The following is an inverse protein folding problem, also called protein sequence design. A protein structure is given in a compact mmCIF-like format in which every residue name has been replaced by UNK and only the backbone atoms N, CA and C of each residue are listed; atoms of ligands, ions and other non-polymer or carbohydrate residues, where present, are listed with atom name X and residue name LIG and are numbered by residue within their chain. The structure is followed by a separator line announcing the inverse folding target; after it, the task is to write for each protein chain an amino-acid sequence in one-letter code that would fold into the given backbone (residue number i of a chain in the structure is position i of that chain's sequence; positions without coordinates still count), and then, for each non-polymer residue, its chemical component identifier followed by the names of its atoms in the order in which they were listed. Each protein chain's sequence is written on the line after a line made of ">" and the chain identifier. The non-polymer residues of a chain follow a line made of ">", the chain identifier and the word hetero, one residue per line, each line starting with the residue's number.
data_IF_554822343156
#
_entry.id   IF_554822343156
#
_cell.length_a   1.000
_cell.length_b   1.000
_cell.length_c   1.000
_cell.angle_alpha   90.00
_cell.angle_beta   90.00
_cell.angle_gamma   90.00
#
_symmetry.space_group_name_H-M   'P 1'
#
loop_
_entity.id
_entity.type
_entity.pdbx_description
1 polymer ?
#
# COMPACT_ATOMS: atom_id res chain seq x y z
N UNK A 1 13.20 8.42 18.97
CA UNK A 1 12.99 7.53 18.16
C UNK A 1 13.37 8.16 16.18
N UNK A 2 13.18 9.27 15.98
CA UNK A 2 13.18 10.03 14.84
C UNK A 2 12.45 9.10 13.85
N UNK A 3 12.20 9.88 12.09
CA UNK A 3 11.55 9.24 11.63
C UNK A 3 11.62 7.71 11.15
N UNK A 4 10.48 7.24 10.71
CA UNK A 4 10.59 5.53 10.47
C UNK A 4 9.43 5.76 9.02
N UNK A 5 9.85 4.66 8.37
CA UNK A 5 9.10 4.38 6.73
C UNK A 5 8.58 2.70 6.90
N UNK A 6 7.16 2.45 6.89
CA UNK A 6 6.76 1.20 6.67
C UNK A 6 6.32 1.24 5.38
N UNK A 7 6.91 -0.25 4.89
CA UNK A 7 7.33 -0.44 3.49
C UNK A 7 6.49 -1.25 3.12
N UNK A 8 5.83 -1.70 2.18
CA UNK A 8 5.96 -3.45 1.34
C UNK A 8 6.98 -3.91 0.37
N UNK A 9 7.38 -5.34 1.01
CA UNK A 9 8.39 -5.74 0.67
C UNK A 9 8.05 -6.08 -1.24
N UNK A 10 6.83 -6.91 -1.39
CA UNK A 10 6.24 -7.42 -2.66
C UNK A 10 5.55 -7.13 -3.87
N UNK A 11 4.31 -7.62 -3.39
CA UNK A 11 3.36 -7.30 -4.32
C UNK A 11 2.08 -6.05 -3.66
N UNK A 12 2.12 -6.12 -2.39
CA UNK A 12 1.53 -5.68 -1.41
C UNK A 12 0.63 -6.29 -0.56
N UNK A 13 -0.14 -6.08 0.16
CA UNK A 13 -1.22 -6.95 0.97
C UNK A 13 0.12 -7.79 1.75
N UNK A 14 0.98 -7.09 2.86
CA UNK A 14 2.13 -7.78 3.56
C UNK A 14 1.40 -7.68 5.33
N UNK A 15 0.43 -6.87 4.95
CA UNK A 15 0.07 -6.38 6.97
C UNK A 15 0.54 -5.15 7.67
N UNK A 16 1.02 -3.84 6.58
CA UNK A 16 1.64 -2.91 6.60
C UNK A 16 0.33 -2.12 7.46
N UNK A 17 -0.90 -1.90 7.53
CA UNK A 17 -1.51 -1.47 8.61
C UNK A 17 -1.61 -1.39 10.04
N UNK A 18 -1.38 -2.94 10.37
CA UNK A 18 -0.79 -3.78 11.40
C UNK A 18 0.00 -3.12 12.13
N UNK A 19 1.22 -3.05 11.27
CA UNK A 19 2.45 -2.38 11.82
C UNK A 19 2.65 -0.98 11.73
N UNK A 20 1.87 -0.23 11.46
CA UNK A 20 1.75 1.05 10.99
C UNK A 20 0.92 1.14 12.76
N UNK A 21 -0.30 0.51 12.90
CA UNK A 21 -1.23 0.65 14.18
C UNK A 21 -0.45 0.29 15.60
N UNK A 22 0.41 -1.25 15.24
CA UNK A 22 1.17 -1.72 16.57
C UNK A 22 2.19 0.10 17.25
N UNK A 23 2.96 0.17 15.64
CA UNK A 23 4.64 1.11 16.36
C UNK A 23 3.69 2.56 16.13
N UNK A 24 2.84 2.94 15.58
CA UNK A 24 2.11 4.21 15.94
C UNK A 24 2.43 4.88 17.58
N UNK A 25 1.81 3.96 18.56
CA UNK A 25 2.02 4.78 20.04
C UNK A 25 3.19 5.35 20.34
N UNK A 26 4.56 5.07 19.39
CA UNK A 26 6.04 5.71 19.46
C UNK A 26 5.73 6.62 18.77
N UNK A 27 5.33 7.14 17.83
CA UNK A 27 5.30 8.07 17.25
C UNK A 27 4.05 9.73 17.33
N UNK A 28 4.24 10.62 17.03
CA UNK A 28 3.23 12.03 17.52
C UNK A 28 2.89 12.02 15.46
N UNK A 29 3.48 11.61 14.80
CA UNK A 29 2.42 12.31 12.95
C UNK A 29 2.44 10.60 12.81
N UNK A 30 1.74 10.30 11.46
CA UNK A 30 1.21 9.39 10.22
C UNK A 30 1.22 10.39 9.35
N UNK A 31 1.83 9.51 8.43
CA UNK A 31 1.73 10.45 6.88
C UNK A 31 1.29 9.30 6.35
N UNK A 32 0.44 9.37 5.24
CA UNK A 32 0.28 8.48 4.09
C UNK A 32 1.07 9.43 2.82
N UNK A 33 1.60 9.03 2.03
CA UNK A 33 2.29 10.14 1.61
C UNK A 33 2.26 9.23 -0.66
N UNK A 34 1.30 8.53 -0.84
CA UNK A 34 1.33 7.84 -1.66
C UNK A 34 0.04 6.88 -2.00
N UNK A 35 -0.58 7.17 -3.65
CA UNK A 35 -1.37 5.79 -3.84
C UNK A 35 -2.85 6.85 -3.33
N UNK A 36 -4.03 5.93 -3.17
CA UNK A 36 -5.01 6.48 -3.12
C UNK A 36 -5.98 5.19 -2.44
N UNK A 37 -7.47 5.11 -3.48
CA UNK A 37 -8.65 4.09 -2.81
C UNK A 37 -8.05 2.81 -3.61
N UNK A 38 -6.84 2.30 -3.93
CA UNK A 38 -6.73 1.53 -4.80
C UNK A 38 -6.47 -0.14 -3.79
N UNK A 39 -5.94 0.56 -2.74
CA UNK A 39 -5.90 -0.73 -1.73
C UNK A 39 -6.38 -0.50 -0.18
N UNK A 40 -6.54 -1.49 0.81
CA UNK A 40 -7.25 -1.43 1.80
C UNK A 40 -5.87 -1.61 3.07
N UNK A 41 -6.06 -1.41 4.21
CA UNK A 41 -5.39 -1.07 5.36
C UNK A 41 -6.16 -1.91 6.20
N UNK A 42 -6.36 -3.21 6.53
CA UNK A 42 -6.83 -4.06 7.50
C UNK A 42 -6.41 -3.78 8.86
N UNK A 43 -6.98 -2.99 9.72
CA UNK A 43 -7.07 -2.86 11.33
C UNK A 43 -7.63 -3.16 12.17
N UNK A 44 -7.41 -4.06 13.01
CA UNK A 44 -8.37 -4.76 14.42
C UNK A 44 -8.03 -4.18 15.36
N UNK A 45 -8.87 -3.19 15.87
CA UNK A 45 -8.32 -3.17 17.23
C UNK A 45 -10.10 -2.64 18.25
N UNK A 46 -10.25 -2.46 19.04
CA UNK A 46 -10.50 -2.42 20.65
C UNK A 46 -12.48 -1.83 19.99
N UNK A 47 -12.45 -0.42 18.33
CA UNK A 47 -13.09 0.00 18.00
C UNK A 47 -14.06 -1.45 16.78
N UNK A 48 -12.99 -2.25 17.14
CA UNK A 48 -13.70 -3.23 15.26
C UNK A 48 -12.57 -3.46 14.49
N UNK A 49 -12.63 -4.21 13.55
CA UNK A 49 -12.19 -4.54 12.40
C UNK A 49 -12.42 -3.40 10.86
N UNK A 50 -11.60 -2.43 10.60
CA UNK A 50 -11.87 -1.89 9.88
C UNK A 50 -10.79 -1.90 8.40
N UNK A 51 -11.56 -1.65 7.29
CA UNK A 51 -10.77 -1.55 5.90
C UNK A 51 -10.10 -0.28 5.37
N UNK A 52 -8.99 0.24 5.78
CA UNK A 52 -9.18 2.03 5.47
C UNK A 52 -8.23 1.70 3.99
N UNK A 53 -8.97 3.03 3.84
CA UNK A 53 -8.51 3.11 2.28
C UNK A 53 -7.39 4.21 1.74
N UNK A 54 -8.24 5.34 2.68
CA UNK A 54 -7.67 6.82 2.44
C UNK A 54 -6.85 7.06 3.78
N UNK A 55 -7.53 7.08 4.55
CA UNK A 55 -7.71 7.43 6.17
C UNK A 55 -5.47 6.12 6.77
N UNK A 56 -5.05 7.27 7.48
CA UNK A 56 -4.08 6.57 7.79
C UNK A 56 -4.26 5.74 8.67
N UNK A 57 -3.83 4.30 8.91
CA UNK A 57 -3.80 3.78 10.50
C UNK A 57 -3.62 4.39 11.44
N UNK A 58 -3.16 5.13 11.77
CA UNK A 58 -2.66 5.83 12.92
C UNK A 58 -3.81 6.51 13.61
N UNK A 59 -5.12 6.52 12.79
CA UNK A 59 -6.28 7.55 13.10
C UNK A 59 -7.39 6.92 14.43
N UNK A 60 -6.81 5.84 14.45
CA UNK A 60 -7.15 5.55 15.93
C UNK A 60 -6.67 4.98 17.73
N UNK A 61 -5.63 5.91 17.14
CA UNK A 61 -4.47 6.98 18.64
C UNK A 61 -4.71 7.96 18.82
N UNK A 62 -5.22 8.39 19.94
CA UNK A 62 -5.52 9.66 20.47
C UNK A 62 -4.19 10.13 20.30
N UNK A 63 -4.20 11.46 20.09
CA UNK A 63 -2.64 12.57 20.19
C UNK A 63 -2.17 12.40 19.31
N UNK A 64 -2.44 11.32 18.49
CA UNK A 64 -1.66 10.87 17.19
C UNK A 64 -2.26 12.06 15.76
N UNK A 65 -1.09 12.81 15.14
CA UNK A 65 -1.71 13.26 14.05
C UNK A 65 -1.66 12.62 12.57
N UNK A 66 -2.79 12.77 11.54
CA UNK A 66 -2.95 11.50 10.70
C UNK A 66 -2.43 12.72 9.52
N UNK A 67 -2.14 12.64 8.52
CA UNK A 67 -1.81 13.48 7.27
C UNK A 67 -2.01 12.80 6.21
N UNK A 68 -2.65 13.06 4.99
CA UNK A 68 -2.50 12.74 3.94
C UNK A 68 -1.84 13.89 2.88
N UNK A 69 -0.61 13.40 2.71
CA UNK A 69 0.67 14.04 1.88
C UNK A 69 0.42 14.31 0.70
N UNK A 70 1.27 15.42 0.21
CA UNK A 70 1.41 15.80 -1.20
C UNK A 70 0.83 14.35 -2.42
N UNK A 71 1.64 13.63 -2.48
CA UNK A 71 1.83 12.09 -2.94
C UNK A 71 0.30 11.54 -3.13
N UNK A 72 -0.70 11.83 -2.40
CA UNK A 72 -2.13 10.87 -1.95
C UNK A 72 -3.03 11.55 -3.52
N UNK A 73 -3.34 10.50 -4.54
CA UNK A 73 -4.74 10.35 -4.97
C UNK A 73 -5.68 10.94 -4.16
N UNK A 74 -5.89 12.54 -3.43
CA UNK A 74 -6.97 12.43 -3.13
C UNK A 74 -8.79 12.23 -3.28
N UNK A 75 -9.37 11.35 -2.60
CA UNK A 75 -10.36 11.40 -3.61
C UNK A 75 -11.59 11.80 -2.20
N UNK A 76 -12.32 12.94 -2.37
CA UNK A 76 -12.81 13.88 -1.40
C UNK A 76 -14.31 12.59 -0.93
N UNK A 77 -14.78 11.86 -1.60
CA UNK A 77 -16.42 10.81 -1.81
C UNK A 77 -15.94 10.23 -0.86
N UNK A 78 -14.79 9.06 -1.79
CA UNK A 78 -14.64 7.96 -0.40
C UNK A 78 -13.89 8.36 0.73
N UNK A 79 -13.09 9.45 0.78
CA UNK A 79 -12.81 10.06 2.49
C UNK A 79 -13.53 10.51 3.37
N UNK A 80 -14.65 11.33 2.71
CA UNK A 80 -16.01 11.59 3.63
C UNK A 80 -16.68 10.16 3.55
N UNK A 81 -17.02 9.45 3.33
CA UNK A 81 -17.92 8.08 3.61
C UNK A 81 -16.68 7.35 4.47
N UNK A 82 -15.64 6.92 4.30
CA UNK A 82 -14.71 6.21 5.57
C UNK A 82 -14.41 7.11 6.80
N UNK A 83 -14.51 8.30 6.54
CA UNK A 83 -14.67 9.31 8.09
C UNK A 83 -16.22 9.25 8.77
N UNK A 84 -17.11 9.28 7.67
CA UNK A 84 -18.62 8.93 8.46
C UNK A 84 -18.58 7.64 9.10
N UNK A 85 -18.11 6.22 8.28
CA UNK A 85 -17.72 5.02 9.12
C UNK A 85 -17.16 4.86 10.21
N UNK A 86 -15.80 5.46 10.27
CA UNK A 86 -15.13 5.29 11.78
C UNK A 86 -15.11 6.05 12.53
N UNK A 87 -16.30 7.18 12.26
CA UNK A 87 -16.91 8.48 13.49
C UNK A 87 -18.22 7.58 13.90
N UNK A 88 -18.78 6.80 13.22
CA UNK A 88 -20.00 6.06 13.74
C UNK A 88 -19.98 5.48 14.76
N UNK A 89 -18.29 4.39 14.71
CA UNK A 89 -17.97 3.37 15.22
C UNK A 89 -17.11 3.85 17.04
N UNK A 90 -16.92 5.43 17.19
CA UNK A 90 -16.90 5.97 18.09
C UNK A 90 -15.06 6.78 18.27
N UNK A 91 -14.89 6.32 16.83
CA UNK A 91 -13.74 7.13 16.62
C UNK A 91 -13.98 8.47 16.36
N UNK A 92 -13.34 9.36 17.10
CA UNK A 92 -13.70 11.29 16.20
C UNK A 92 -12.79 11.53 15.77
N UNK A 93 -13.10 12.29 14.14
CA UNK A 93 -12.05 12.62 13.37
C UNK A 93 -12.51 14.53 13.25
N UNK A 94 -11.46 14.97 13.92
CA UNK A 94 -11.46 16.44 13.47
C UNK A 94 -10.20 16.83 12.55
N UNK A 95 -10.50 18.28 12.51
CA UNK A 95 -9.14 18.79 11.77
C UNK A 95 -7.84 18.99 12.92
N UNK A 96 -8.24 18.63 14.15
CA UNK A 96 -6.94 18.55 15.56
C UNK A 96 -5.96 17.44 14.56
N UNK A 97 -6.39 15.91 14.51
CA UNK A 97 -6.15 14.79 14.38
C UNK A 97 -5.90 14.35 12.97
N UNK A 98 -6.78 14.73 11.88
CA UNK A 98 -6.78 14.50 10.45
C UNK A 98 -6.53 16.21 9.88
N UNK A 99 -5.33 16.03 9.14
CA UNK A 99 -4.96 16.94 8.14
C UNK A 99 -4.77 16.00 6.67
N UNK A 100 -5.05 17.15 5.90
CA UNK A 100 -4.95 16.76 3.99
C UNK A 100 -3.90 18.01 3.77
N UNK A 101 -3.05 18.03 3.07
CA UNK A 101 -2.13 19.08 2.28
C UNK A 101 -2.83 19.63 1.32
N UNK A 102 -2.79 20.69 1.29
CA UNK A 102 -3.20 22.06 -0.10
C UNK A 102 -2.53 21.51 -0.97
N UNK A 103 -1.71 20.58 -1.03
CA UNK A 103 -0.76 20.58 -1.67
C UNK A 103 -1.32 18.71 -2.97
N UNK A 104 -2.08 18.14 -2.21
CA UNK A 104 -2.84 16.75 -2.41
C UNK A 104 -3.52 17.25 -3.87
N UNK A 105 -3.95 16.20 -4.70
CA UNK A 105 -4.23 16.61 -6.14
C UNK A 105 -5.50 15.62 -5.97
N UNK A 106 -6.79 16.07 -6.31
CA UNK A 106 -7.93 15.45 -6.56
C UNK A 106 -8.35 14.93 -7.17
N UNK A 107 -8.89 13.39 -6.86
CA UNK A 107 -9.16 12.76 -7.81
C UNK A 107 -10.53 12.62 -7.97
N UNK A 108 -10.60 13.09 -9.34
CA UNK A 108 -12.49 13.83 -9.98
C UNK A 108 -13.20 12.43 -10.71
N UNK A 109 -14.02 12.81 -10.71
CA UNK A 109 -14.89 11.50 -10.99
C UNK A 109 -15.26 10.88 -12.28
N UNK A 110 -14.26 11.40 -13.60
CA UNK A 110 -13.98 11.31 -14.28
C UNK A 110 -12.54 9.88 -14.61
N UNK A 111 -11.66 9.94 -13.25
CA UNK A 111 -10.65 9.55 -13.29
C UNK A 111 -11.08 7.60 -13.04
N UNK A 112 -12.06 7.61 -12.15
CA UNK A 112 -12.56 6.12 -12.08
C UNK A 112 -13.40 5.76 -13.95
N UNK A 113 -13.83 6.43 -14.02
CA UNK A 113 -14.61 5.93 -15.31
C UNK A 113 -13.17 6.11 -16.52
N UNK A 114 -12.39 6.68 -16.62
CA UNK A 114 -11.51 6.47 -17.84
C UNK A 114 -10.45 5.09 -17.20
N UNK A 115 -10.34 5.10 -15.46
CA UNK A 115 -9.75 3.40 -15.48
C UNK A 115 -10.78 2.84 -15.92
N UNK A 116 -12.02 2.38 -15.97
CA UNK A 116 -13.09 1.55 -16.48
C UNK A 116 -13.04 1.12 -17.77
N UNK A 117 -12.87 2.32 -18.59
CA UNK A 117 -12.97 2.92 -20.41
C UNK A 117 -11.72 1.39 -21.05
N UNK A 118 -10.51 2.05 -19.95
CA UNK A 118 -9.24 1.82 -20.23
C UNK A 118 -9.24 0.30 -20.22
N UNK A 119 -9.34 -0.37 -19.19
CA UNK A 119 -9.56 -1.65 -18.91
C UNK A 119 -10.51 -2.48 -19.93
N UNK A 120 -11.86 -2.23 -19.79
CA UNK A 120 -12.41 -2.62 -21.16
C UNK A 120 -11.66 -2.44 -22.44
N UNK A 121 -11.14 -1.10 -22.76
CA UNK A 121 -10.48 -1.08 -24.56
C UNK A 121 -9.61 -2.07 -24.18
N UNK A 122 -8.54 -2.46 -23.48
CA UNK A 122 -7.42 -3.36 -22.91
C UNK A 122 -7.78 -4.88 -23.21
N UNK A 123 -9.45 -5.45 -22.78
CA UNK A 123 -9.50 -6.54 -23.17
C UNK A 123 -9.23 -7.54 -22.28
N UNK A 124 -8.45 -8.46 -23.13
CA UNK A 124 -7.55 -9.97 -22.86
C UNK A 124 -6.24 -9.14 -22.54
N UNK A 125 -5.77 -8.09 -22.53
CA UNK A 125 -4.62 -7.32 -22.13
C UNK A 125 -4.52 -6.59 -21.19
N UNK A 126 -5.71 -6.53 -20.29
CA UNK A 126 -5.88 -5.84 -19.31
C UNK A 126 -4.88 -5.27 -17.92
N UNK A 127 -4.88 -4.39 -17.38
CA UNK A 127 -3.64 -4.35 -16.22
C UNK A 127 -4.28 -5.58 -14.54
N UNK A 128 -5.64 -5.89 -14.64
CA UNK A 128 -6.24 -6.15 -13.61
C UNK A 128 -6.29 -4.82 -12.45
N UNK A 129 -6.77 -3.70 -13.04
CA UNK A 129 -7.01 -2.37 -12.13
C UNK A 129 -8.34 -2.41 -11.21
N UNK A 130 -8.07 -1.98 -10.27
CA UNK A 130 -9.32 -1.76 -9.10
C UNK A 130 -10.23 -0.57 -9.90
N UNK A 131 -10.30 -0.12 -10.76
CA UNK A 131 -11.67 0.96 -11.25
C UNK A 131 -11.42 1.77 -10.10
N UNK A 132 -10.28 2.30 -9.23
CA UNK A 132 -10.23 3.58 -8.50
C UNK A 132 -9.56 4.55 -9.30
N UNK A 133 -9.22 4.69 -10.52
CA UNK A 133 -8.74 6.26 -11.49
C UNK A 133 -7.76 6.30 -10.84
N UNK A 134 -7.06 5.38 -10.61
CA UNK A 134 -5.11 6.12 -9.82
C UNK A 134 -4.36 5.90 -11.35
N UNK A 135 -4.33 5.17 -11.88
CA UNK A 135 -3.55 5.45 -13.90
C UNK A 135 -3.74 7.09 -14.25
N UNK A 136 -5.56 6.74 -14.46
CA UNK A 136 -5.83 8.36 -15.00
C UNK A 136 -5.12 9.68 -13.70
N UNK A 137 -5.42 9.63 -13.06
CA UNK A 137 -5.52 10.45 -12.49
C UNK A 137 -3.81 10.85 -12.33
N UNK A 138 -3.07 9.92 -11.63
CA UNK A 138 -1.43 10.30 -11.70
C UNK A 138 -0.65 10.63 -13.16
N UNK A 139 -1.34 9.72 -14.23
CA UNK A 139 -1.53 10.85 -15.82
C UNK A 139 -1.73 12.47 -15.66
N UNK A 140 -3.15 12.59 -14.93
CA UNK A 140 -3.30 14.02 -15.29
C UNK A 140 -2.67 15.19 -14.66
N UNK A 141 -2.46 14.85 -13.31
CA UNK A 141 -1.35 15.45 -12.57
C UNK A 141 -0.06 15.59 -12.95
N UNK A 142 0.32 14.59 -13.29
CA UNK A 142 1.65 15.08 -14.39
C UNK A 142 1.55 15.95 -15.61
N UNK A 143 0.85 15.65 -16.31
CA UNK A 143 0.13 16.26 -17.60
C UNK A 143 -0.14 18.16 -16.76
N UNK A 144 -0.56 18.13 -15.45
CA UNK A 144 -1.04 19.64 -14.77
C UNK A 144 -2.33 19.57 -15.49
N UNK A 145 -3.26 18.55 -15.01
CA UNK A 145 -4.19 18.61 -15.67
C UNK A 145 -5.55 18.21 -14.38
N UNK A 146 -5.24 18.67 -12.93
CA UNK A 146 -5.34 18.46 -11.87
C UNK A 146 -5.99 19.75 -11.24
N UNK A 147 -6.74 19.39 -10.20
CA UNK A 147 -7.06 20.32 -9.20
C UNK A 147 -6.29 20.08 -7.62
N UNK A 148 -5.10 21.08 -7.07
CA UNK A 148 -4.87 20.97 -5.69
C UNK A 148 -5.98 21.00 -4.41
N UNK A 149 -6.26 20.43 -3.76
CA UNK A 149 -7.15 20.49 -2.52
C UNK A 149 -6.70 22.15 -2.05
N UNK A 150 -5.84 23.02 -1.99
CA UNK A 150 -5.24 24.19 -1.80
C UNK A 150 -6.49 25.00 -2.31
N UNK A 151 -7.04 24.89 -3.63
CA UNK A 151 -7.54 25.22 -4.78
C UNK A 151 -9.10 25.57 -4.45
N UNK A 152 -10.11 24.51 -3.56
CA UNK A 152 -11.00 24.67 -3.00
C UNK A 152 -11.22 25.41 -1.69
N UNK A 153 -10.12 26.17 -1.61
CA UNK A 153 -10.12 27.56 -0.63
C UNK A 153 -9.95 29.01 -0.95
N UNK A 154 -9.99 28.92 -2.21
CA UNK A 154 -10.48 29.98 -3.31
C UNK A 154 -11.03 29.77 -4.72
N UNK A 155 -12.26 30.17 -4.13
CA UNK A 155 -13.63 29.30 -5.23
C UNK A 155 -13.62 30.55 -6.52
N UNK A 156 -13.20 31.58 -6.03
CA UNK A 156 -13.04 32.50 -7.39
C UNK A 156 -12.13 32.21 -8.38
N UNK A 157 -11.10 31.11 -8.63
CA UNK A 157 -10.26 30.66 -9.36
C UNK A 157 -10.52 29.34 -9.95
N UNK A 158 -11.54 28.56 -8.59
CA UNK A 158 -12.08 27.12 -9.38
C UNK A 158 -12.95 27.19 -10.14
N UNK A 159 -13.87 27.84 -10.76
CA UNK A 159 -14.78 27.58 -11.74
C UNK A 159 -14.12 27.74 -13.24
N UNK A 160 -13.59 28.82 -13.61
CA UNK A 160 -12.38 28.77 -14.48
C UNK A 160 -11.50 27.48 -14.88
N UNK A 161 -10.93 27.03 -13.96
CA UNK A 161 -9.75 26.14 -13.92
C UNK A 161 -10.64 25.05 -14.40
N UNK A 162 -11.64 24.59 -14.00
CA UNK A 162 -12.62 23.52 -13.83
C UNK A 162 -13.08 23.23 -15.50
N UNK A 163 -13.76 24.51 -15.82
CA UNK A 163 -13.92 24.78 -17.26
C UNK A 163 -13.32 24.39 -18.20
N UNK A 164 -11.75 24.53 -18.16
CA UNK A 164 -10.55 24.25 -18.79
C UNK A 164 -10.26 22.86 -19.00
N UNK A 165 -10.24 22.28 -17.33
CA UNK A 165 -10.13 21.00 -17.68
C UNK A 165 -11.36 20.37 -18.22
N UNK A 166 -12.79 20.39 -17.96
CA UNK A 166 -13.53 19.80 -18.67
C UNK A 166 -13.48 19.68 -20.02
N UNK A 167 -12.82 21.05 -20.72
CA UNK A 167 -12.83 20.54 -21.87
C UNK A 167 -11.84 20.17 -21.99
N UNK A 168 -10.83 19.98 -21.95
CA UNK A 168 -9.54 19.07 -22.09
C UNK A 168 -10.41 17.91 -22.08
N UNK A 169 -10.75 17.43 -20.66
CA UNK A 169 -11.07 15.99 -20.58
C UNK A 169 -11.91 15.33 -21.32
N UNK A 170 -13.07 16.56 -21.82
CA UNK A 170 -14.09 15.81 -22.64
C UNK A 170 -13.43 15.60 -24.27
N UNK A 171 -12.53 15.78 -24.66
CA UNK A 171 -11.92 15.44 -25.80
C UNK A 171 -11.14 14.66 -25.65
N UNK A 172 -10.68 13.83 -24.36
CA UNK A 172 -10.22 12.18 -24.46
C UNK A 172 -11.57 11.85 -24.14
N UNK A 173 -12.70 11.78 -23.68
CA UNK A 173 -13.70 10.87 -23.25
C UNK A 173 -14.32 10.31 -24.59
N UNK A 174 -14.50 11.35 -25.44
CA UNK A 174 -15.20 11.70 -26.73
C UNK A 174 -14.26 11.04 -28.10
N UNK A 175 -13.14 11.69 -28.11
CA UNK A 175 -12.11 11.40 -28.79
C UNK A 175 -11.43 9.53 -28.75
N UNK A 176 -11.41 9.14 -27.83
CA UNK A 176 -10.63 8.00 -27.66
C UNK A 176 -11.16 6.98 -26.97
N UNK A 177 -12.24 7.19 -26.20
CA UNK A 177 -13.35 6.00 -25.66
C UNK A 177 -14.79 6.02 -25.74
N UNK A 178 -15.22 7.19 -27.34
CA UNK A 178 -16.50 6.93 -27.16
C UNK A 178 -17.70 7.80 -26.35
N UNK A 179 -17.17 7.81 -24.95
CA UNK A 179 -18.08 7.84 -24.05
C UNK A 179 -18.58 9.84 -24.25
N UNK A 180 -19.59 9.86 -23.12
CA UNK A 180 -20.38 11.23 -23.02
C UNK A 180 -19.49 12.05 -22.20
N UNK A 181 -19.69 13.23 -22.39
CA UNK A 181 -18.89 14.21 -21.97
C UNK A 181 -19.26 14.38 -20.95
N UNK A 182 -18.59 14.89 -19.66
CA UNK A 182 -19.26 15.45 -17.66
C UNK A 182 -19.29 16.73 -18.29
N UNK A 183 -20.54 16.92 -17.52
CA UNK A 183 -21.14 18.40 -17.19
C UNK A 183 -20.47 19.06 -16.67
N UNK A 184 -20.21 20.78 -16.81
CA UNK A 184 -19.23 21.63 -15.76
C UNK A 184 -20.38 21.56 -14.65
N UNK A 185 -21.67 21.03 -14.46
CA UNK A 185 -23.10 21.01 -13.27
C UNK A 185 -23.06 20.18 -12.51
N UNK A 186 -22.65 18.81 -13.15
CA UNK A 186 -22.28 17.58 -12.58
C UNK A 186 -21.34 17.62 -12.14
N UNK A 187 -20.03 18.30 -12.22
CA UNK A 187 -18.67 18.01 -11.62
C UNK A 187 -18.85 19.09 -10.54
N UNK A 188 -19.62 20.71 -10.50
CA UNK A 188 -19.61 21.58 -9.51
C UNK A 188 -20.69 20.84 -8.50
N UNK A 189 -21.86 19.91 -8.53
CA UNK A 189 -22.78 19.47 -7.55
C UNK A 189 -21.83 18.20 -6.90
N UNK A 190 -20.74 17.52 -7.65
CA UNK A 190 -19.85 16.96 -6.75
C UNK A 190 -19.00 17.46 -5.82
N UNK A 191 -18.41 18.21 -6.53
CA UNK A 191 -17.51 19.36 -5.38
C UNK A 191 -17.96 19.82 -4.14
N UNK A 192 -19.87 20.46 -4.48
CA UNK A 192 -20.38 21.09 -3.31
C UNK A 192 -21.08 19.85 -2.73
N UNK A 193 -21.04 18.65 -2.65
CA UNK A 193 -21.25 17.65 -1.89
C UNK A 193 -20.00 16.87 -1.23
N UNK A 194 -18.97 16.77 -1.82
CA UNK A 194 -18.41 16.22 -1.30
C UNK A 194 -16.53 16.82 -0.52
N UNK A 195 -16.27 17.78 -1.81
CA UNK A 195 -15.48 18.76 -1.40
C UNK A 195 -15.38 19.55 -0.10
N UNK A 196 -16.81 20.28 -0.02
CA UNK A 196 -16.98 21.22 1.31
C UNK A 196 -16.84 20.49 2.51
N UNK A 197 -17.10 19.03 2.55
CA UNK A 197 -16.96 18.82 3.76
C UNK A 197 -15.47 18.42 4.22
N UNK A 198 -14.68 18.02 3.16
CA UNK A 198 -12.90 18.00 3.62
C UNK A 198 -12.64 19.18 3.64
N UNK A 199 -12.75 20.27 3.80
CA UNK A 199 -12.34 22.06 3.62
C UNK A 199 -11.60 21.66 4.85
N UNK A 200 -12.39 21.87 5.97
CA UNK A 200 -11.82 22.37 7.08
C UNK A 200 -10.60 21.46 7.83
N UNK A 201 -10.06 19.96 6.95
CA UNK A 201 -8.87 19.06 7.25
C UNK A 201 -8.14 19.43 6.52
N UNK A 202 -8.37 20.53 5.10
CA UNK A 202 -6.84 21.08 4.22
C UNK A 202 -6.16 22.67 4.76
N UNK A 203 -4.94 22.12 5.31
CA UNK A 203 -4.10 23.35 5.31
C UNK A 203 -2.70 23.26 5.07
N UNK A 204 -1.64 23.96 4.86
CA UNK A 204 -0.22 24.38 4.24
C UNK A 204 0.58 23.00 5.50
N UNK A 205 0.47 22.03 4.67
CA UNK A 205 1.01 20.72 5.68
C UNK A 205 2.93 20.71 5.86
N UNK A 206 3.37 21.50 4.10
CA UNK A 206 4.69 22.03 4.39
C UNK A 206 5.26 22.76 5.70
N UNK A 207 4.48 23.86 6.36
CA UNK A 207 4.67 24.75 7.54
C UNK A 207 4.30 24.06 8.22
N UNK A 208 3.32 23.25 8.48
CA UNK A 208 2.79 22.50 9.59
C UNK A 208 4.17 21.03 9.91
N UNK A 209 4.55 20.62 9.21
CA UNK A 209 5.89 19.53 9.37
C UNK A 209 7.28 20.25 9.28
N UNK A 210 7.26 21.04 8.79
CA UNK A 210 8.55 22.36 9.12
C UNK A 210 8.61 22.29 10.68
N UNK A 211 7.34 22.45 11.49
CA UNK A 211 7.30 23.23 12.74
C UNK A 211 7.14 22.01 13.48
N UNK A 212 6.92 21.05 13.43
CA UNK A 212 6.46 19.49 13.56
C UNK A 212 8.36 18.88 14.24
N UNK A 213 9.09 18.60 12.65
CA UNK A 213 10.06 18.86 12.64
C UNK A 213 10.85 19.65 13.73
N UNK A 214 10.98 20.93 13.72
CA UNK A 214 11.27 21.64 14.85
C UNK A 214 11.07 21.35 15.94
N UNK A 215 9.90 20.71 16.38
CA UNK A 215 9.79 21.01 17.41
C UNK A 215 10.04 19.28 17.99
N UNK A 216 10.95 19.14 17.41
CA UNK A 216 11.45 17.62 17.90
C UNK A 216 9.84 16.58 17.56
N UNK A 217 9.07 16.35 16.85
CA UNK A 217 8.10 15.34 16.76
C UNK A 217 8.84 13.90 15.56
N UNK A 218 8.26 12.97 16.13
CA UNK A 218 8.78 11.70 15.13
C UNK A 218 7.32 10.87 14.43
N UNK A 219 8.27 10.99 13.15
CA UNK A 219 6.99 10.87 12.52
C UNK A 219 7.27 9.59 11.53
N UNK A 220 5.96 9.02 11.10
CA UNK A 220 5.45 7.61 11.16
C UNK A 220 5.20 7.85 9.16
N UNK A 221 5.86 7.65 8.25
CA UNK A 221 5.61 7.66 7.35
C UNK A 221 4.99 5.74 6.34
N UNK A 222 3.53 6.13 6.06
CA UNK A 222 2.74 4.55 5.90
C UNK A 222 2.67 4.73 4.16
N UNK A 223 3.67 3.35 3.40
CA UNK A 223 3.20 3.33 2.41
C UNK A 223 2.03 2.26 2.25
N UNK A 224 1.22 2.46 0.92
CA UNK A 224 0.55 1.43 0.05
C UNK A 224 1.25 0.42 -1.03
N UNK A 225 0.69 -0.42 -1.38
CA UNK A 225 1.55 -1.59 -1.83
C UNK A 225 2.51 -2.05 -1.55
N UNK A 226 3.65 -2.45 -2.46
CA UNK A 226 4.90 -2.64 -2.29
C UNK A 226 5.44 -2.66 -3.26
N UNK A 227 7.21 -2.90 -2.89
CA UNK A 227 8.31 -2.25 -3.98
C UNK A 227 7.99 -3.08 -5.52
N UNK A 228 7.38 -4.12 -5.72
CA UNK A 228 7.02 -4.60 -6.88
C UNK A 228 6.04 -4.66 -7.87
N UNK A 229 5.30 -3.37 -7.05
CA UNK A 229 3.82 -2.58 -7.70
C UNK A 229 4.24 -0.99 -7.73
N UNK A 230 5.67 -0.54 -7.35
CA UNK A 230 6.68 0.62 -7.58
C UNK A 230 6.22 0.52 -8.91
N UNK A 231 6.22 2.35 -9.42
CA UNK A 231 6.27 2.63 -10.78
C UNK A 231 7.43 2.39 -11.79
N UNK A 232 8.55 2.81 -11.22
CA UNK A 232 9.75 2.55 -11.58
C UNK A 232 10.39 1.18 -11.51
N UNK A 233 10.23 1.01 -9.98
CA UNK A 233 11.42 -0.26 -9.48
C UNK A 233 10.28 -1.68 -9.93
N UNK A 234 8.56 -1.43 -9.72
CA UNK A 234 8.02 -2.66 -9.89
C UNK A 234 8.18 -3.73 -11.50
N UNK A 235 7.22 -4.57 -11.53
CA UNK A 235 6.94 -5.42 -12.33
C UNK A 235 6.23 -4.96 -13.51
N UNK A 236 6.69 -3.54 -14.19
CA UNK A 236 6.12 -2.79 -15.47
C UNK A 236 5.76 -3.82 -16.81
N UNK A 237 4.44 -3.44 -16.87
CA UNK A 237 3.23 -2.94 -17.03
C UNK A 237 2.47 -2.61 -15.72
N UNK A 238 2.52 -3.76 -15.29
CA UNK A 238 1.66 -4.10 -14.03
C UNK A 238 1.94 -3.85 -12.81
N UNK A 239 1.78 -2.64 -12.67
CA UNK A 239 2.39 -1.78 -11.11
C UNK A 239 1.39 -0.68 -11.27
N UNK A 240 1.05 -0.03 -9.81
CA UNK A 240 0.81 0.93 -9.60
C UNK A 240 1.61 2.39 -10.36
N UNK A 241 0.70 3.04 -10.31
CA UNK A 241 1.20 4.62 -11.16
C UNK A 241 1.52 5.75 -10.05
N UNK A 242 1.76 5.27 -9.02
CA UNK A 242 2.79 5.78 -7.88
C UNK A 242 4.19 5.25 -7.53
N UNK A 243 5.02 6.00 -6.45
CA UNK A 243 5.95 5.09 -6.12
C UNK A 243 6.02 5.16 -4.75
N UNK A 244 5.47 3.34 -4.48
CA UNK A 244 5.73 2.97 -3.65
C UNK A 244 7.00 2.72 -2.64
N UNK A 245 7.80 3.59 -2.90
CA UNK A 245 9.62 2.94 -2.33
C UNK A 245 9.62 4.29 -0.77
N UNK A 246 9.89 3.58 -0.12
CA UNK A 246 10.30 4.76 1.01
C UNK A 246 11.17 5.84 0.81
N UNK A 247 12.14 5.91 -0.06
CA UNK A 247 12.22 7.04 -0.62
C UNK A 247 12.18 7.72 -1.26
N UNK A 248 10.27 8.45 -1.40
CA UNK A 248 10.01 9.07 -2.19
C UNK A 248 8.59 9.46 -0.72
N UNK A 249 8.93 9.32 0.45
CA UNK A 249 8.00 9.57 1.58
C UNK A 249 8.36 10.88 1.94
N UNK A 250 9.60 11.72 1.87
CA UNK A 250 9.71 13.24 2.16
C UNK A 250 9.44 13.43 0.79
N UNK A 251 8.85 13.10 -0.48
CA UNK A 251 8.37 14.10 -1.12
C UNK A 251 6.79 13.91 -1.30
N UNK A 252 6.42 13.01 -1.50
CA UNK A 252 5.35 12.72 -1.12
C UNK A 252 4.23 13.17 0.21
N UNK A 253 4.94 13.08 1.47
CA UNK A 253 4.73 13.89 2.75
C UNK A 253 4.29 15.14 2.39
N UNK A 254 5.29 15.98 1.76
CA UNK A 254 5.53 17.59 1.67
C UNK A 254 6.20 17.67 2.74
N UNK A 255 7.18 17.04 2.93
CA UNK A 255 8.46 17.48 3.72
C UNK A 255 9.90 16.53 2.72
N UNK A 256 10.17 17.58 2.22
CA UNK A 256 11.07 16.71 1.37
C UNK A 256 12.79 17.00 2.18
N UNK A 257 12.60 17.43 3.23
CA UNK A 257 14.03 17.75 3.89
C UNK A 257 14.23 16.53 5.52
N UNK A 258 12.80 15.66 5.53
CA UNK A 258 12.79 14.48 5.99
C UNK A 258 13.82 13.51 5.72
N UNK A 259 14.32 13.42 6.76
CA UNK A 259 15.68 12.25 7.06
C UNK A 259 14.71 10.92 7.67
N UNK A 260 14.97 9.42 6.81
CA UNK A 260 14.15 8.47 7.26
C UNK A 260 15.56 7.96 8.43
N UNK A 261 14.87 7.46 9.34
CA UNK A 261 16.23 7.06 10.35
C UNK A 261 15.95 5.59 10.03
N UNK A 262 14.61 4.87 9.92
CA UNK A 262 14.34 3.65 9.69
C UNK A 262 13.63 3.58 8.62
N UNK A 263 13.81 2.10 8.04
CA UNK A 263 13.12 1.60 7.20
C UNK A 263 12.47 0.00 7.68
N UNK A 264 11.02 0.17 8.09
CA UNK A 264 10.68 -1.35 8.37
C UNK A 264 10.12 -1.93 6.87
N UNK A 265 10.26 -2.74 6.42
CA UNK A 265 10.38 -3.53 5.33
C UNK A 265 8.65 -4.18 5.55
N UNK A 266 7.93 -4.78 5.12
CA UNK A 266 6.83 -5.88 5.64
C UNK A 266 6.70 -6.84 4.86
N UNK A 267 6.81 -8.05 5.07
CA UNK A 267 7.50 -9.04 4.36
C UNK A 267 5.98 -10.63 4.97
N UNK A 268 5.54 -11.07 3.98
CA UNK A 268 5.00 -12.38 4.17
C UNK A 268 5.44 -13.53 4.52
N UNK A 269 5.42 -14.61 5.54
CA UNK A 269 6.16 -15.80 5.40
C UNK A 269 6.40 -16.85 4.15
N UNK A 270 5.48 -16.48 3.39
CA UNK A 270 4.82 -16.95 1.80
C UNK A 270 4.39 -15.39 1.19
N UNK A 271 4.61 -16.04 -0.03
CA UNK A 271 4.27 -14.84 -1.24
C UNK A 271 2.49 -14.98 -1.74
N UNK A 272 2.16 -13.57 -1.76
CA UNK A 272 1.11 -13.45 -2.29
C UNK A 272 0.91 -12.08 -3.55
N UNK A 273 -0.04 -12.27 -4.50
CA UNK A 273 -0.13 -10.99 -5.37
C UNK A 273 -1.15 -11.41 -5.79
N UNK A 274 -2.11 -9.89 -5.85
CA UNK A 274 -3.50 -9.33 -6.32
C UNK A 274 -3.08 -8.71 -8.09
N UNK A 275 -4.01 -9.13 -9.07
CA UNK A 275 -4.15 -8.42 -9.98
C UNK A 275 -2.74 -9.12 -10.67
N UNK A 276 -2.78 -8.75 -12.31
CA UNK A 276 -2.20 -9.39 -13.38
C UNK A 276 -0.60 -8.98 -13.20
N UNK A 277 0.13 -9.85 -14.31
CA UNK A 277 1.55 -9.38 -14.24
C UNK A 277 2.29 -10.88 -13.47
N UNK A 278 3.74 -11.48 -14.07
CA UNK A 278 4.38 -12.41 -13.68
C UNK A 278 4.14 -12.33 -12.29
N UNK A 279 4.09 -13.96 -11.91
CA UNK A 279 4.26 -14.05 -10.04
C UNK A 279 5.21 -15.63 -10.41
N UNK A 280 6.10 -15.32 -10.93
CA UNK A 280 7.33 -16.51 -10.80
C UNK A 280 7.33 -17.93 -10.21
N UNK A 281 6.51 -17.87 -8.83
CA UNK A 281 7.06 -19.00 -7.55
C UNK A 281 5.15 -19.49 -7.53
N UNK A 282 4.47 -18.75 -8.09
CA UNK A 282 3.06 -19.21 -8.43
C UNK A 282 2.18 -20.71 -8.14
N UNK A 283 1.68 -20.90 -7.37
CA UNK A 283 1.36 -21.93 -6.98
C UNK A 283 0.37 -22.56 -7.13
N UNK A 284 -0.37 -23.58 -7.57
CA UNK A 284 -1.54 -24.12 -8.35
C UNK A 284 -2.30 -25.12 -7.53
N UNK A 285 -3.34 -25.51 -7.97
CA UNK A 285 -4.28 -26.57 -7.59
C UNK A 285 -4.38 -26.33 -6.52
N UNK A 286 -4.55 -27.99 -5.30
CA UNK A 286 -4.58 -28.36 -3.76
C UNK A 286 -3.73 -27.45 -2.96
N UNK A 287 -2.67 -27.45 -3.21
CA UNK A 287 -1.50 -26.76 -2.27
C UNK A 287 -1.62 -25.28 -2.19
N UNK A 288 -2.19 -24.73 -3.57
CA UNK A 288 -2.30 -23.48 -3.09
C UNK A 288 -3.61 -22.89 -2.80
N UNK A 289 -4.57 -23.83 -2.81
CA UNK A 289 -6.50 -24.01 -2.38
C UNK A 289 -6.00 -24.27 -0.13
N UNK A 290 -5.18 -24.86 -0.01
CA UNK A 290 -4.46 -25.16 1.36
C UNK A 290 -3.83 -24.01 1.94
N UNK A 291 -3.29 -23.40 1.04
CA UNK A 291 -2.29 -22.15 1.56
C UNK A 291 -3.62 -20.77 1.62
N UNK A 292 -4.08 -20.70 0.45
CA UNK A 292 -5.56 -19.75 0.57
C UNK A 292 -6.36 -19.84 1.82
N UNK A 293 -7.09 -21.11 2.40
CA UNK A 293 -7.56 -21.56 3.35
C UNK A 293 -7.12 -20.80 4.52
N UNK A 294 -6.10 -21.61 5.01
CA UNK A 294 -4.87 -21.25 5.82
C UNK A 294 -4.75 -19.81 6.51
N UNK A 295 -4.29 -19.17 5.28
CA UNK A 295 -3.74 -18.03 5.31
C UNK A 295 -5.14 -16.50 5.16
N UNK A 296 -6.31 -17.10 4.96
CA UNK A 296 -7.75 -16.21 4.54
C UNK A 296 -7.27 -15.45 3.41
N UNK A 297 -6.77 -15.90 2.38
CA UNK A 297 -6.13 -14.86 1.27
C UNK A 297 -7.42 -14.76 0.34
N UNK A 298 -8.05 -13.77 0.18
CA UNK A 298 -9.13 -13.46 -0.05
C UNK A 298 -9.17 -11.84 -0.22
N UNK A 299 -9.65 -11.33 -1.35
CA UNK A 299 -9.85 -9.75 -1.46
C UNK A 299 -11.12 -9.29 0.02
N UNK A 300 -10.44 -8.03 0.66
CA UNK A 300 -11.78 -8.20 1.39
C UNK A 300 -12.75 -6.93 1.17
N UNK A 301 -13.00 -7.04 -0.25
CA UNK A 301 -14.14 -6.24 -0.83
C UNK A 301 -14.82 -7.48 -1.42
N UNK A 302 -14.38 -7.86 -2.37
CA UNK A 302 -14.56 -8.89 -3.29
C UNK A 302 -14.90 -10.14 -3.32
N UNK A 303 -14.16 -10.84 -2.63
CA UNK A 303 -13.80 -12.51 -2.06
C UNK A 303 -12.66 -12.88 -2.75
N UNK A 304 -12.58 -12.36 -3.66
CA UNK A 304 -11.42 -12.94 -5.28
C UNK A 304 -10.52 -13.38 -4.83
N UNK A 305 -10.39 -15.13 -4.75
CA UNK A 305 -9.23 -15.35 -4.46
C UNK A 305 -7.55 -14.61 -4.33
N UNK A 306 -7.04 -14.32 -3.83
CA UNK A 306 -5.43 -13.74 -4.05
C UNK A 306 -4.88 -15.30 -4.58
N UNK A 307 -3.51 -15.01 -5.78
CA UNK A 307 -2.64 -15.53 -6.38
C UNK A 307 -1.57 -16.08 -4.86
N UNK A 308 -1.57 -16.77 -4.54
CA UNK A 308 -0.13 -17.40 -3.86
C UNK A 308 0.99 -18.58 -4.36
N UNK A 309 1.81 -18.12 -3.11
CA UNK A 309 3.17 -19.11 -3.26
C UNK A 309 4.17 -19.59 -2.63
N UNK A 310 5.06 -19.96 -2.63
CA UNK A 310 6.02 -20.02 -1.26
C UNK A 310 6.77 -18.75 -1.20
N UNK A 311 7.44 -18.31 0.06
CA UNK A 311 8.25 -17.27 0.07
C UNK A 311 9.50 -16.72 -1.06
N UNK A 312 9.32 -16.17 -2.05
CA UNK A 312 10.07 -15.75 -3.13
C UNK A 312 11.49 -14.91 -2.22
N UNK A 313 12.02 -15.47 -2.39
CA UNK A 313 13.57 -15.05 -1.80
C UNK A 313 14.48 -13.93 -3.08
N UNK A 314 13.89 -14.20 -4.10
CA UNK A 314 14.77 -13.59 -5.48
C UNK A 314 14.09 -11.97 -5.14
N UNK A 315 12.79 -11.93 -5.43
CA UNK A 315 11.90 -10.88 -5.40
C UNK A 315 12.10 -10.23 -4.24
N UNK A 316 12.46 -10.97 -3.01
CA UNK A 316 12.11 -10.55 -1.56
C UNK A 316 13.22 -9.69 -1.39
N UNK A 317 14.60 -9.97 -1.79
CA UNK A 317 16.09 -9.49 -1.73
C UNK A 317 15.97 -8.43 -2.44
N UNK A 318 15.25 -8.56 -3.55
CA UNK A 318 15.26 -7.14 -4.98
C UNK A 318 14.28 -6.37 -3.97
N UNK A 319 13.30 -6.37 -3.72
CA UNK A 319 12.46 -5.58 -2.91
C UNK A 319 12.70 -4.39 -1.70
N UNK A 320 13.65 -5.57 -0.70
CA UNK A 320 14.05 -5.18 0.45
C UNK A 320 15.56 -4.29 -0.11
N UNK A 321 16.10 -4.23 -1.25
CA UNK A 321 17.23 -3.53 -1.83
C UNK A 321 16.71 -2.37 -2.46
N UNK A 322 15.48 -2.80 -3.00
CA UNK A 322 14.84 -1.03 -3.55
C UNK A 322 14.01 -0.06 -2.39
N UNK A 323 13.61 -0.51 -1.28
CA UNK A 323 12.93 0.07 -0.14
C UNK A 323 14.28 0.32 1.02
N UNK A 324 15.19 -0.14 0.39
CA UNK A 324 16.79 0.49 1.44
C UNK A 324 16.15 0.06 2.67
N UNK A 325 15.59 -1.31 3.14
CA UNK A 325 14.79 -1.81 3.83
C UNK A 325 16.10 -2.23 5.57
N UNK A 326 15.84 -1.01 6.30
CA UNK A 326 17.04 -1.60 7.47
C UNK A 326 16.25 -2.51 8.46
N UNK A 327 15.46 -2.94 8.43
CA UNK A 327 14.14 -4.14 9.37
C UNK A 327 13.29 -4.54 8.94
N UNK A 328 13.10 -5.91 9.10
CA UNK A 328 12.05 -6.30 8.47
C UNK A 328 10.48 -6.99 9.52
N UNK A 329 9.46 -6.73 8.91
CA UNK A 329 8.51 -6.99 10.01
C UNK A 329 8.08 -8.38 9.00
N UNK A 330 8.38 -9.49 9.41
CA UNK A 330 7.78 -10.75 8.91
C UNK A 330 6.89 -11.34 9.81
N UNK A 331 5.36 -11.49 8.93
CA UNK A 331 4.17 -11.50 8.76
C UNK A 331 3.35 -12.78 8.56
N UNK A 332 2.72 -13.56 9.36
CA UNK A 332 1.57 -14.84 8.68
C UNK A 332 2.39 -15.72 8.85
N UNK A 333 3.37 -15.99 9.84
CA UNK A 333 4.19 -17.30 10.17
C UNK A 333 3.40 -18.65 10.90
N UNK A 334 2.83 -17.82 11.33
CA UNK A 334 1.77 -19.22 12.14
C UNK A 334 0.75 -19.65 11.05
N UNK A 335 0.21 -19.65 9.52
CA UNK A 335 -0.13 -19.92 8.49
C UNK A 335 0.65 -21.19 8.01
N UNK A 336 1.83 -21.40 8.11
CA UNK A 336 2.47 -22.06 7.30
C UNK A 336 2.22 -23.32 8.64
N UNK A 337 1.87 -23.50 9.70
CA UNK A 337 1.96 -24.69 11.25
C UNK A 337 1.49 -25.59 10.45
N UNK A 338 0.53 -26.06 9.16
CA UNK A 338 0.21 -26.94 9.17
C UNK A 338 1.06 -27.94 8.19
N UNK A 339 2.14 -27.13 7.40
CA UNK A 339 3.01 -27.89 6.80
C UNK A 339 4.24 -29.01 7.27
N UNK A 340 4.11 -30.03 6.76
CA UNK A 340 5.74 -30.82 7.21
C UNK A 340 6.91 -30.47 6.45
N UNK A 341 6.56 -29.78 4.99
CA UNK A 341 7.65 -29.51 4.89
C UNK A 341 7.62 -28.01 4.01
N UNK A 342 8.22 -26.97 4.23
CA UNK A 342 7.95 -25.22 3.86
C UNK A 342 8.74 -25.05 2.00
N UNK A 343 8.25 -25.14 1.25
CA UNK A 343 8.28 -24.58 0.01
C UNK A 343 9.12 -23.42 0.29
N UNK A 344 10.09 -23.16 -0.10
CA UNK A 344 11.41 -21.56 -0.76
C UNK A 344 11.78 -21.61 -2.06
N UNK A 345 11.64 -20.89 -2.82
CA UNK A 345 12.06 -20.39 -3.81
C UNK A 345 12.73 -19.40 -3.80
N UNK A 346 14.34 -20.02 -3.60
CA UNK A 346 15.47 -19.92 -3.24
C UNK A 346 16.42 -18.79 -4.62
N UNK A 347 16.04 -19.06 -6.07
CA UNK A 347 16.62 -18.54 -7.22
C UNK A 347 15.68 -19.04 -7.79
N UNK A 348 16.03 -17.82 -9.87
CA UNK A 348 15.12 -18.57 -11.08
C UNK A 348 16.14 -19.37 -11.85
N UNK A 349 15.51 -19.70 -12.68
CA UNK A 349 15.84 -20.32 -14.19
C UNK A 349 15.25 -19.50 -15.28
N UNK A 350 16.62 -18.53 -16.03
CA UNK A 350 15.75 -18.05 -17.02
C UNK A 350 16.55 -18.37 -18.48
N UNK A 351 16.02 -19.75 -19.31
CA UNK A 351 17.05 -20.23 -20.08
C UNK A 351 17.59 -21.47 -19.62
N UNK A 352 18.85 -20.99 -19.79
CA UNK A 352 19.98 -22.24 -19.73
C UNK A 352 20.14 -21.58 -17.86
N UNK A 353 20.38 -20.53 -17.71
CA UNK A 353 20.68 -19.64 -16.54
C UNK A 353 20.17 -19.22 -15.76
N UNK A 354 20.84 -19.97 -14.20
CA UNK A 354 20.41 -19.66 -12.93
C UNK A 354 20.89 -18.65 -12.40
N UNK A 355 19.77 -17.42 -12.18
CA UNK A 355 20.41 -15.96 -11.36
C UNK A 355 19.34 -16.26 -9.93
N UNK A 356 19.98 -15.25 -8.74
CA UNK A 356 19.65 -15.00 -7.52
C UNK A 356 19.11 -13.68 -7.60
N UNK A 357 19.59 -12.30 -9.08
CA UNK A 357 19.24 -11.33 -9.23
C UNK A 357 17.59 -11.50 -8.93
N UNK A 358 16.67 -10.36 -9.34
CA UNK A 358 15.99 -10.14 -9.85
C UNK A 358 15.93 -9.44 -11.25
N UNK A 359 14.91 -10.42 -12.56
CA UNK A 359 15.11 -10.31 -13.84
C UNK A 359 14.16 -8.85 -13.94
N UNK A 360 15.08 -8.59 -15.23
CA UNK A 360 14.16 -7.46 -16.29
C UNK A 360 12.55 -7.92 -15.90
N UNK A 361 11.53 -7.13 -16.07
CA UNK A 361 10.10 -7.26 -16.21
C UNK A 361 9.77 -8.20 -17.37
N UNK A 362 10.62 -8.07 -18.07
CA UNK A 362 9.54 -8.39 -20.01
C UNK A 362 10.53 -9.83 -19.97
N UNK A 363 11.34 -10.07 -18.99
CA UNK A 363 11.97 -12.01 -18.81
C UNK A 363 10.97 -12.56 -17.75
N UNK A 364 10.96 -12.06 -16.58
CA UNK A 364 10.16 -13.24 -15.93
C UNK A 364 9.17 -13.94 -16.14
N UNK A 365 8.03 -13.75 -17.12
CA UNK A 365 7.31 -14.49 -17.92
C UNK A 365 7.87 -15.84 -18.32
N UNK A 366 9.43 -15.92 -18.67
CA UNK A 366 9.98 -17.00 -19.18
C UNK A 366 10.83 -17.69 -18.06
N UNK A 367 10.75 -16.50 -16.55
CA UNK A 367 11.23 -17.42 -15.58
C UNK A 367 10.38 -18.75 -14.76
N UNK A 368 11.60 -19.56 -14.25
CA UNK A 368 10.92 -20.40 -13.86
C UNK A 368 11.74 -20.61 -12.22
N UNK A 369 10.64 -20.84 -11.45
CA UNK A 369 11.33 -21.08 -10.07
C UNK A 369 11.94 -22.16 -9.22
N UNK A 370 13.01 -22.34 -8.64
CA UNK A 370 13.53 -23.26 -8.05
C UNK A 370 13.41 -23.19 -6.70
N UNK A 371 13.01 -23.90 -6.46
CA UNK A 371 12.16 -24.67 -4.90
C UNK A 371 13.01 -25.59 -4.25
N UNK A 372 13.19 -25.23 -3.14
CA UNK A 372 14.08 -25.94 -2.04
C UNK A 372 12.64 -26.20 -0.57
N UNK A 373 13.24 -27.37 0.04
CA UNK A 373 12.20 -27.71 1.24
C UNK A 373 13.01 -27.21 2.26
N UNK A 374 12.37 -26.37 3.69
CA UNK A 374 12.97 -26.40 4.74
C UNK A 374 11.64 -27.46 5.76
N UNK A 375 12.23 -27.85 6.92
CA UNK A 375 11.56 -28.47 7.88
C UNK A 375 10.39 -27.60 8.77
N UNK A 376 8.58 -28.19 8.31
CA UNK A 376 8.13 -27.31 9.65
C UNK A 376 8.06 -27.75 10.83
N UNK A 377 7.36 -27.06 11.50
CA UNK A 377 6.84 -26.99 12.90
C UNK A 377 5.85 -28.04 13.49
N UNK A 378 4.81 -27.84 12.66
CA UNK A 378 3.75 -28.78 13.09
C UNK A 378 2.72 -28.44 14.06
N UNK A 379 2.81 -27.80 14.49
CA UNK A 379 2.21 -26.72 16.20
C UNK A 379 2.01 -25.42 15.96
N UNK A 380 1.11 -25.27 16.71
CA UNK A 380 0.02 -23.90 16.76
C UNK A 380 1.26 -22.87 17.60
N UNK A 381 1.53 -21.74 16.94
CA UNK A 381 2.33 -20.83 17.48
C UNK A 381 2.11 -19.92 17.91
N UNK A 382 0.76 -19.48 17.65
CA UNK A 382 -0.08 -18.13 17.89
C UNK A 382 -0.10 -17.49 19.18
N UNK A 383 -0.09 -18.45 20.27
CA UNK A 383 0.26 -17.99 21.71
C UNK A 383 1.77 -17.71 22.11
N UNK A 384 3.21 -18.01 21.30
CA UNK A 384 4.15 -17.03 21.55
C UNK A 384 4.76 -16.44 21.01
N UNK A 385 5.46 -15.32 22.41
CA UNK A 385 6.00 -13.82 22.40
C UNK A 385 6.91 -13.75 22.28
N UNK A 386 8.21 -14.88 22.86
CA UNK A 386 9.52 -14.80 22.42
C UNK A 386 10.14 -15.38 21.71
N UNK A 387 10.95 -15.22 21.04
CA UNK A 387 11.96 -15.89 20.42
C UNK A 387 12.57 -17.01 20.65
N UNK A 388 12.77 -17.21 22.23
CA UNK A 388 13.26 -18.64 22.60
C UNK A 388 12.20 -19.48 22.77
N UNK A 389 10.95 -19.14 22.46
CA UNK A 389 9.46 -20.24 23.22
C UNK A 389 9.30 -20.74 21.24
N UNK A 390 9.65 -20.11 20.69
CA UNK A 390 9.50 -20.54 18.98
C UNK A 390 10.09 -22.03 18.64
N UNK A 391 9.18 -22.92 18.50
CA UNK A 391 9.85 -24.09 17.38
C UNK A 391 10.71 -24.01 16.52
N UNK A 392 12.21 -24.90 17.01
CA UNK A 392 13.80 -24.60 16.33
C UNK A 392 13.30 -24.71 14.46
N UNK A 393 12.26 -25.47 14.15
CA UNK A 393 12.27 -25.24 12.65
C UNK A 393 11.79 -24.16 12.13
N UNK A 394 10.57 -23.02 13.22
CA UNK A 394 10.18 -22.02 12.50
C UNK A 394 11.41 -20.76 13.05
N UNK A 395 12.24 -21.32 14.19
CA UNK A 395 13.33 -20.22 14.57
C UNK A 395 14.31 -20.42 12.89
N UNK A 396 14.82 -21.63 12.34
CA UNK A 396 15.27 -21.49 11.18
C UNK A 396 15.00 -21.09 9.90
N UNK A 397 13.69 -21.27 9.93
CA UNK A 397 13.01 -20.63 8.63
C UNK A 397 13.29 -19.38 8.78
N UNK A 398 12.75 -18.49 9.66
CA UNK A 398 13.18 -16.98 10.20
C UNK A 398 14.90 -16.68 10.10
N UNK A 399 15.41 -17.31 10.55
CA UNK A 399 17.38 -17.03 10.37
C UNK A 399 17.56 -17.28 8.88
N UNK A 400 16.93 -18.40 8.35
CA UNK A 400 16.97 -18.93 6.84
C UNK A 400 16.80 -16.81 5.80
N UNK A 401 15.43 -16.75 5.89
CA UNK A 401 15.21 -16.16 5.45
C UNK A 401 15.91 -14.49 6.03
N UNK A 402 16.32 -14.20 6.82
CA UNK A 402 17.16 -12.92 7.02
C UNK A 402 18.40 -13.07 6.86
N UNK A 403 18.61 -14.36 6.67
CA UNK A 403 20.33 -14.37 5.83
C UNK A 403 20.35 -14.25 4.43
N UNK A 404 19.68 -14.71 3.55
CA UNK A 404 19.19 -14.90 2.19
C UNK A 404 18.48 -13.23 1.71
N UNK A 405 17.88 -12.56 2.76
CA UNK A 405 17.47 -11.35 2.04
C UNK A 405 18.70 -9.87 2.13
N UNK A 406 19.34 -10.69 3.11
CA UNK A 406 20.35 -9.63 4.14
C UNK A 406 19.98 -8.39 4.28
N UNK A 407 18.59 -8.69 5.71
CA UNK A 407 18.35 -7.81 6.05
C UNK A 407 17.70 -8.09 7.35
N UNK A 408 17.93 -7.81 8.70
CA UNK A 408 17.34 -8.43 10.04
C UNK A 408 15.78 -8.07 10.41
N UNK A 409 15.38 -9.44 10.12
CA UNK A 409 14.08 -9.90 11.17
C UNK A 409 13.69 -9.43 12.58
N UNK A 410 13.34 -8.50 12.54
CA UNK A 410 12.97 -7.76 13.91
C UNK A 410 11.91 -8.26 14.34
N UNK A 411 10.98 -8.23 13.56
CA UNK A 411 9.44 -8.13 13.86
C UNK A 411 8.48 -9.77 13.73
N UNK A 412 8.19 -10.47 14.06
CA UNK A 412 7.60 -11.56 13.87
C UNK A 412 6.52 -11.76 14.11
N UNK A 413 4.91 -11.69 13.11
CA UNK A 413 3.86 -11.94 13.69
C UNK A 413 3.50 -13.30 13.41
N UNK A 414 2.79 -13.88 15.02
CA UNK A 414 2.49 -15.14 15.16
C UNK A 414 0.78 -15.81 14.78
N UNK A 415 -0.03 -14.72 15.00
CA UNK A 415 -1.65 -14.54 14.61
C UNK A 415 -1.82 -13.39 14.22
N UNK A 416 -3.42 -13.07 13.89
CA UNK A 416 -3.90 -11.32 13.41
C UNK A 416 -4.02 -10.80 14.58
N UNK A 417 -3.92 -10.86 16.05
CA UNK A 417 -4.30 -10.04 16.95
C UNK A 417 -2.94 -8.93 17.06
N UNK A 418 -3.12 -7.38 17.51
CA UNK A 418 -1.94 -6.40 17.43
C UNK A 418 -0.42 -7.17 18.57
N UNK A 419 -0.98 -8.14 19.56
CA UNK A 419 -0.36 -8.49 20.42
C UNK A 419 0.83 -9.79 20.26
N UNK A 420 0.10 -10.35 18.85
CA UNK A 420 0.46 -11.77 18.25
C UNK A 420 1.42 -11.69 17.65
N UNK A 421 3.35 -11.02 18.42
CA UNK A 421 4.27 -10.27 17.44
C UNK A 421 5.49 -10.65 18.45
N UNK A 422 6.13 -11.17 17.90
CA UNK A 422 7.96 -11.53 19.04
C UNK A 422 8.55 -10.00 18.22
N UNK A 423 9.09 -9.69 18.83
CA UNK A 423 10.19 -8.76 18.86
C UNK A 423 11.66 -9.00 18.91
N UNK A 424 12.55 -9.25 18.27
CA UNK A 424 13.93 -9.30 18.41
C UNK A 424 14.94 -8.50 18.74
#
# INVERSE_FOLDING_TARGET
>A
MGNCAIVGINWGDEGKGRMVDLLTESYDIVIRYQGGGNAGHTVINEYGKFALHLLPSGIFRKGVVNILGNGVALDPENLWKEIEEVTAKGVPITPENLKISDRASLLLPWHRELDGLEEARLADKKYGSTKQGIAPFYSDKYQKKTIMAGELLYPEHLTEHLTDLLGWKNLTLAGVYGAEPVKVAELREWIDTYCEKIKPFICDIGAFLRKAQADGKDILFEAQLGALRDLDYGIYPYTTSSNAIASYAPVGSGLPSAKIGEVIGVVKAYSTCVGEGPFVCEMFGAEAEALREAGFEYGAKTGRPRRVGPIDIVATRYGVQVQAATNIALTKLDVLSYLDKIPVCTHYTVGSKETDEFPFPSVLDSAKPVIEYMDGWKCDISGIRKWEDLPVAAQRYVEFIEKEIGCHVGFISVGPERDSIIIR
#
